data_IF_215243535426
#
_entry.id   IF_215243535426
#
_cell.length_a   1.000
_cell.length_b   1.000
_cell.length_c   1.000
_cell.angle_alpha   90.00
_cell.angle_beta   90.00
_cell.angle_gamma   90.00
#
_symmetry.space_group_name_H-M   'P 1'
#
loop_
_entity.id
_entity.type
_entity.pdbx_description
1 polymer ?
#
# COMPACT_ATOMS: atom_id res chain seq x y z
N UNK A 1 0.74 -47.64 -37.02
CA UNK A 1 2.10 -48.65 -37.54
C UNK A 1 3.23 -47.99 -36.83
N UNK A 2 3.11 -47.65 -35.34
CA UNK A 2 4.04 -48.19 -34.85
C UNK A 2 4.72 -49.58 -33.72
N UNK A 3 5.19 -50.29 -33.89
CA UNK A 3 5.23 -51.87 -33.63
C UNK A 3 5.98 -51.78 -32.58
N UNK A 4 5.79 -52.88 -31.54
CA UNK A 4 6.76 -53.43 -30.75
C UNK A 4 7.10 -52.55 -29.44
N UNK A 5 6.09 -53.27 -28.32
CA UNK A 5 6.31 -52.90 -27.07
C UNK A 5 7.48 -53.74 -26.86
N UNK A 6 8.84 -53.24 -26.71
CA UNK A 6 9.94 -53.52 -26.44
C UNK A 6 10.37 -53.64 -24.66
N UNK A 7 9.86 -54.53 -24.39
CA UNK A 7 10.04 -54.46 -22.91
C UNK A 7 11.74 -54.42 -21.90
N UNK A 8 12.38 -53.58 -22.54
CA UNK A 8 13.72 -54.07 -22.39
C UNK A 8 14.02 -52.50 -22.31
N UNK A 9 12.67 -51.78 -22.45
CA UNK A 9 13.20 -50.17 -22.43
C UNK A 9 12.42 -49.82 -21.26
N UNK A 10 11.64 -50.71 -20.09
CA UNK A 10 11.40 -50.42 -19.29
C UNK A 10 12.06 -49.97 -17.53
N UNK A 11 12.89 -51.19 -18.30
CA UNK A 11 14.31 -51.40 -17.11
C UNK A 11 15.29 -50.34 -17.62
N UNK A 12 15.48 -49.63 -18.59
CA UNK A 12 16.39 -48.46 -19.37
C UNK A 12 15.67 -47.11 -18.44
N UNK A 13 14.24 -47.66 -18.67
CA UNK A 13 13.32 -46.01 -18.35
C UNK A 13 13.39 -45.80 -16.69
N UNK A 14 13.57 -46.52 -16.05
CA UNK A 14 13.82 -46.00 -14.64
C UNK A 14 15.73 -45.82 -14.30
N UNK A 15 16.29 -45.92 -14.87
CA UNK A 15 17.86 -45.41 -14.57
C UNK A 15 18.10 -44.24 -15.35
N UNK A 16 17.45 -43.91 -16.39
CA UNK A 16 17.37 -42.90 -17.74
C UNK A 16 16.16 -41.50 -17.34
N UNK A 17 15.43 -41.57 -16.11
CA UNK A 17 14.11 -41.25 -15.98
C UNK A 17 14.47 -39.92 -15.60
N UNK A 18 15.50 -39.53 -15.21
CA UNK A 18 16.37 -37.94 -14.07
C UNK A 18 16.39 -37.69 -15.73
N UNK A 19 17.20 -38.29 -16.24
CA UNK A 19 17.75 -37.93 -17.60
C UNK A 19 16.61 -37.44 -19.01
N UNK A 20 15.62 -38.26 -18.70
CA UNK A 20 14.57 -37.69 -19.57
C UNK A 20 13.61 -36.67 -19.21
N UNK A 21 13.35 -36.53 -17.66
CA UNK A 21 13.09 -35.51 -17.20
C UNK A 21 13.65 -34.10 -17.68
N UNK A 22 15.41 -34.65 -17.53
CA UNK A 22 15.54 -33.21 -17.74
C UNK A 22 15.91 -32.74 -19.36
N UNK A 23 15.64 -33.24 -20.16
CA UNK A 23 15.65 -33.39 -21.92
C UNK A 23 14.11 -32.93 -22.08
N UNK A 24 13.21 -33.36 -20.93
CA UNK A 24 11.62 -32.94 -21.62
C UNK A 24 10.96 -31.48 -21.05
N UNK A 25 11.78 -31.17 -19.53
CA UNK A 25 12.07 -29.99 -18.77
C UNK A 25 12.44 -29.08 -19.58
N UNK A 26 13.12 -29.20 -20.79
CA UNK A 26 14.22 -28.02 -21.25
C UNK A 26 15.15 -27.75 -20.54
N UNK A 27 15.56 -28.75 -20.15
CA UNK A 27 16.74 -28.26 -19.14
C UNK A 27 16.70 -27.61 -17.72
N UNK A 28 15.09 -27.41 -17.41
CA UNK A 28 14.44 -26.67 -16.29
C UNK A 28 14.99 -24.67 -16.59
N UNK A 29 15.59 -24.67 -18.16
CA UNK A 29 15.91 -22.80 -18.14
C UNK A 29 14.93 -22.21 -18.31
N UNK A 30 13.48 -22.16 -18.49
CA UNK A 30 12.37 -21.84 -18.53
C UNK A 30 12.22 -21.48 -17.25
N UNK A 31 11.98 -22.36 -16.16
CA UNK A 31 11.60 -22.34 -14.68
C UNK A 31 13.29 -21.24 -13.83
N UNK A 32 14.43 -21.63 -14.48
CA UNK A 32 15.41 -20.89 -13.97
C UNK A 32 15.20 -19.26 -13.75
N UNK A 33 14.60 -19.10 -15.33
CA UNK A 33 14.77 -18.13 -15.93
C UNK A 33 13.19 -17.02 -14.82
N UNK A 34 12.73 -17.82 -14.82
CA UNK A 34 11.05 -17.09 -14.32
C UNK A 34 11.68 -17.10 -12.73
N UNK A 35 12.08 -17.89 -11.87
CA UNK A 35 12.43 -17.71 -10.52
C UNK A 35 13.47 -17.14 -10.49
N UNK A 36 14.78 -17.00 -11.11
CA UNK A 36 15.98 -15.68 -10.79
C UNK A 36 15.24 -14.35 -11.21
N UNK A 37 14.79 -14.32 -12.87
CA UNK A 37 15.17 -12.95 -13.18
C UNK A 37 13.52 -12.52 -12.82
N UNK A 38 12.01 -12.74 -12.59
CA UNK A 38 11.27 -12.40 -12.57
C UNK A 38 10.41 -12.29 -11.14
N UNK A 39 10.70 -13.62 -10.42
CA UNK A 39 10.30 -13.69 -8.88
C UNK A 39 12.16 -13.30 -8.10
N UNK A 40 12.80 -13.19 -8.58
CA UNK A 40 13.80 -12.45 -7.28
C UNK A 40 14.47 -10.89 -7.50
N UNK A 41 14.15 -10.46 -8.79
CA UNK A 41 14.74 -9.02 -9.48
C UNK A 41 12.96 -8.64 -9.24
N UNK A 42 12.44 -8.65 -10.05
CA UNK A 42 10.92 -8.10 -10.39
C UNK A 42 10.14 -8.12 -9.08
N UNK A 43 9.91 -9.16 -8.71
CA UNK A 43 9.09 -8.97 -7.16
C UNK A 43 9.47 -8.85 -6.33
N UNK A 44 10.52 -9.22 -5.89
CA UNK A 44 11.19 -8.89 -4.35
C UNK A 44 11.37 -7.70 -4.47
N UNK A 45 12.53 -6.58 -5.51
CA UNK A 45 13.45 -5.51 -4.67
C UNK A 45 12.48 -4.71 -5.51
N UNK A 46 11.62 -4.62 -6.93
CA UNK A 46 11.30 -3.37 -7.40
C UNK A 46 9.88 -3.31 -6.07
N UNK A 47 9.00 -4.43 -6.00
CA UNK A 47 7.82 -4.41 -4.90
C UNK A 47 8.43 -3.49 -3.38
N UNK A 48 9.20 -3.99 -3.15
CA UNK A 48 9.62 -3.45 -1.89
C UNK A 48 10.12 -2.04 -1.87
N UNK A 49 10.91 -1.99 -3.19
CA UNK A 49 11.24 -0.10 -3.22
C UNK A 49 9.80 0.60 -3.48
N UNK A 50 9.01 0.37 -4.32
CA UNK A 50 7.69 0.98 -4.19
C UNK A 50 7.15 0.52 -3.12
N UNK A 51 6.67 -0.56 -2.10
CA UNK A 51 5.96 -0.35 -0.78
C UNK A 51 6.69 0.52 0.05
N UNK A 52 8.41 0.90 -0.19
CA UNK A 52 8.95 1.75 0.88
C UNK A 52 8.63 2.95 0.55
N UNK A 53 8.89 3.43 -0.74
CA UNK A 53 7.89 5.27 -1.48
C UNK A 53 6.89 5.11 -0.76
N UNK A 54 5.84 4.59 -0.57
CA UNK A 54 4.37 4.22 -0.75
C UNK A 54 4.54 4.98 0.98
N UNK A 55 4.91 3.47 2.21
CA UNK A 55 4.60 3.78 3.11
C UNK A 55 5.15 5.19 3.68
N UNK A 56 6.26 5.76 3.06
CA UNK A 56 7.15 6.90 3.48
C UNK A 56 6.52 8.44 3.30
N UNK A 57 6.10 8.12 2.04
CA UNK A 57 5.62 9.10 1.59
C UNK A 57 3.79 9.19 1.97
N UNK A 58 3.02 8.00 1.88
CA UNK A 58 1.32 8.10 2.40
C UNK A 58 1.57 8.14 4.03
N UNK A 59 2.63 7.53 4.79
CA UNK A 59 2.31 7.62 6.49
C UNK A 59 3.08 8.95 6.74
N UNK A 60 4.15 9.83 5.93
CA UNK A 60 4.55 10.84 5.99
C UNK A 60 3.54 12.64 6.01
N UNK A 61 3.22 11.83 5.32
CA UNK A 61 1.27 12.82 4.95
C UNK A 61 0.43 12.80 5.83
N UNK A 62 -0.23 11.39 6.31
CA UNK A 62 -1.21 10.97 7.37
C UNK A 62 -0.41 11.34 8.84
N UNK A 63 0.70 10.89 8.97
CA UNK A 63 1.38 11.77 10.56
C UNK A 63 1.43 13.51 10.48
N UNK A 64 0.95 14.19 9.20
CA UNK A 64 1.62 15.21 9.29
C UNK A 64 -0.09 15.98 9.58
N UNK A 65 -0.94 15.53 9.14
CA UNK A 65 -2.32 16.04 9.18
C UNK A 65 -2.95 15.76 10.42
N UNK A 66 -2.15 14.40 10.84
CA UNK A 66 -2.86 13.97 12.64
C UNK A 66 -2.19 15.09 13.41
N UNK A 67 -0.81 15.52 13.27
CA UNK A 67 -0.25 16.80 13.67
C UNK A 67 -0.99 18.01 14.23
N UNK A 68 -0.99 18.24 12.66
CA UNK A 68 -1.89 19.08 12.21
C UNK A 68 -3.34 19.43 13.36
N UNK A 69 -4.30 18.48 12.84
CA UNK A 69 -5.13 18.02 13.70
C UNK A 69 -5.31 18.21 15.17
N UNK A 70 -4.71 17.58 15.47
CA UNK A 70 -4.63 17.43 16.92
C UNK A 70 -3.92 18.56 17.46
N UNK A 71 -3.44 19.53 16.85
CA UNK A 71 -2.62 20.92 17.57
C UNK A 71 -3.86 21.58 17.20
N UNK A 72 -4.65 21.86 16.06
CA UNK A 72 -6.35 22.65 15.75
C UNK A 72 -7.05 22.50 16.86
N UNK A 73 -7.19 20.96 17.32
CA UNK A 73 -8.34 20.65 18.31
C UNK A 73 -8.14 20.84 19.69
N UNK A 74 -6.12 21.12 20.05
CA UNK A 74 -5.85 21.46 21.65
C UNK A 74 -6.29 23.35 21.45
N UNK A 75 -5.76 24.05 20.72
CA UNK A 75 -6.29 25.17 20.35
C UNK A 75 -7.61 25.56 21.03
N UNK A 76 -8.43 25.13 19.92
CA UNK A 76 -9.64 25.08 19.94
C UNK A 76 -10.64 24.83 21.18
N UNK A 77 -10.20 23.54 22.18
CA UNK A 77 -10.02 23.20 23.44
C UNK A 77 -9.86 24.33 24.75
N UNK A 78 -8.64 24.71 24.25
CA UNK A 78 -8.27 26.12 25.56
C UNK A 78 -9.24 27.13 25.12
N UNK A 79 -9.99 27.00 23.67
CA UNK A 79 -11.19 28.81 23.97
C UNK A 79 -11.99 28.16 24.80
N UNK A 80 -12.48 26.86 24.91
CA UNK A 80 -13.66 26.34 25.37
C UNK A 80 -12.97 26.40 27.53
N UNK A 81 -12.80 27.43 27.74
CA UNK A 81 -12.45 27.68 28.94
C UNK A 81 -14.14 27.51 30.25
N UNK A 82 -15.24 26.80 29.42
CA UNK A 82 -16.34 26.98 30.42
C UNK A 82 -17.06 27.81 31.12
N UNK A 83 -16.18 29.29 30.82
CA UNK A 83 -16.94 30.12 31.26
C UNK A 83 -18.26 30.84 30.44
N UNK A 84 -19.41 30.16 31.05
CA UNK A 84 -21.12 31.09 30.52
C UNK A 84 -20.89 32.27 29.70
N UNK A 85 -20.29 32.97 31.07
CA UNK A 85 -20.17 34.99 30.13
C UNK A 85 -19.80 34.77 29.77
N UNK A 86 -18.43 34.39 29.38
CA UNK A 86 -17.34 34.47 27.86
C UNK A 86 -18.15 34.19 26.46
N UNK A 87 -19.02 33.16 26.22
CA UNK A 87 -19.26 32.89 25.50
C UNK A 87 -21.10 33.66 25.40
N UNK A 88 -21.60 34.23 25.94
CA UNK A 88 -22.42 35.13 25.97
C UNK A 88 -22.01 36.61 25.46
N UNK A 89 -21.14 37.02 25.74
CA UNK A 89 -20.13 38.17 25.23
C UNK A 89 -19.97 38.27 23.48
N UNK A 90 -19.21 36.70 23.46
CA UNK A 90 -18.51 36.28 21.79
C UNK A 90 -19.77 36.94 21.23
N UNK A 91 -21.04 35.81 21.75
CA UNK A 91 -22.49 35.34 20.66
C UNK A 91 -22.92 36.90 20.74
N UNK A 92 -22.85 37.51 21.60
CA UNK A 92 -24.12 39.40 21.47
C UNK A 92 -22.94 39.67 20.37
N UNK A 93 -21.75 40.10 20.66
CA UNK A 93 -21.06 40.73 19.49
C UNK A 93 -20.63 40.16 18.42
N UNK A 94 -21.19 39.22 17.96
CA UNK A 94 -21.55 38.28 16.82
C UNK A 94 -22.52 38.87 16.19
N UNK A 95 -23.67 39.02 16.68
CA UNK A 95 -25.17 38.94 16.64
C UNK A 95 -25.10 40.78 15.98
N UNK A 96 -24.67 41.24 16.90
CA UNK A 96 -24.56 43.08 16.62
C UNK A 96 -23.61 43.05 15.36
N UNK A 97 -22.49 42.11 14.81
CA UNK A 97 -21.47 42.79 13.77
C UNK A 97 -22.56 41.81 12.54
N UNK A 98 -22.58 40.74 12.59
CA UNK A 98 -23.38 40.36 11.48
C UNK A 98 -25.16 41.44 11.04
N UNK A 99 -25.93 42.39 12.08
CA UNK A 99 -26.88 43.12 12.21
C UNK A 99 -26.18 44.18 11.40
N UNK A 100 -24.68 44.79 11.87
CA UNK A 100 -24.24 46.15 11.33
C UNK A 100 -23.65 46.03 10.36
N UNK A 101 -23.27 44.79 9.85
CA UNK A 101 -23.24 43.90 8.24
C UNK A 101 -24.56 44.30 6.84
N UNK A 102 -24.97 43.57 7.69
CA UNK A 102 -26.58 43.99 6.77
C UNK A 102 -27.00 45.09 6.95
N UNK A 103 -27.29 46.02 7.45
CA UNK A 103 -27.71 47.40 7.56
C UNK A 103 -26.39 48.00 6.64
N UNK A 104 -25.37 47.77 6.39
CA UNK A 104 -24.26 48.27 5.41
C UNK A 104 -24.69 47.95 3.62
N UNK A 105 -24.40 46.35 3.91
CA UNK A 105 -25.26 46.00 2.29
C UNK A 105 -26.55 46.03 2.18
N UNK A 106 -27.63 46.86 2.43
CA UNK A 106 -28.86 46.83 2.86
C UNK A 106 -28.93 48.29 1.92
#
# INVERSE_FOLDING_TARGET
MYVSKFRIFDSLQNKTNKVYKLLISKYYFDEFYEDVITRQVFYSRFAAYLDAIDKSFIDGIVRTIDRVSRNIGRLIAQLQTGQLQGYGVVTSFGVLLLFGIYLIFR
#
